data_IF_372100292975
#
_entry.id   IF_372100292975
#
_cell.length_a   1.000
_cell.length_b   1.000
_cell.length_c   1.000
_cell.angle_alpha   90.00
_cell.angle_beta   90.00
_cell.angle_gamma   90.00
#
_symmetry.space_group_name_H-M   'P 1'
#
loop_
_entity.id
_entity.type
_entity.pdbx_description
1 polymer ?
#
# COMPACT_ATOMS: atom_id res chain seq x y z
N UNK A 1 -1.47 -6.84 -15.42
CA UNK A 1 0.12 -6.82 -15.10
C UNK A 1 0.23 -5.55 -15.32
N UNK A 2 -0.79 -4.80 -16.26
CA UNK A 2 -0.24 -2.76 -16.46
C UNK A 2 -0.75 -2.29 -15.23
N UNK A 3 -0.99 -2.48 -14.12
CA UNK A 3 -1.33 -1.56 -12.51
C UNK A 3 -0.53 -2.06 -11.92
N UNK A 4 -0.70 -3.37 -11.39
CA UNK A 4 0.13 -3.91 -10.40
C UNK A 4 1.81 -4.06 -10.33
N UNK A 5 2.77 -4.13 -11.42
CA UNK A 5 4.03 -4.50 -11.51
C UNK A 5 4.55 -2.82 -11.81
N UNK A 6 3.81 -2.08 -12.12
CA UNK A 6 4.42 -0.55 -12.19
C UNK A 6 3.74 0.08 -10.80
N UNK A 7 3.01 -0.07 -10.73
CA UNK A 7 2.97 0.57 -9.22
C UNK A 7 4.04 0.38 -7.90
N UNK A 8 4.10 -1.56 -7.65
CA UNK A 8 5.42 -1.88 -6.77
C UNK A 8 6.86 -1.32 -7.23
N UNK A 9 6.98 -1.56 -8.64
CA UNK A 9 8.53 -1.59 -9.08
C UNK A 9 8.74 0.25 -8.81
N UNK A 10 8.14 1.11 -9.41
CA UNK A 10 7.99 2.34 -9.54
C UNK A 10 8.12 3.11 -8.02
N UNK A 11 6.99 2.70 -7.43
CA UNK A 11 7.39 2.80 -5.70
C UNK A 11 9.06 2.53 -5.36
N UNK A 12 9.48 0.95 -5.81
CA UNK A 12 10.35 0.72 -5.19
C UNK A 12 11.46 1.13 -5.67
N UNK A 13 11.88 1.65 -6.48
CA UNK A 13 12.60 2.09 -7.84
C UNK A 13 12.79 4.21 -6.82
N UNK A 14 12.22 4.81 -6.68
CA UNK A 14 11.85 5.95 -5.95
C UNK A 14 12.35 5.96 -4.36
N UNK A 15 12.10 5.12 -3.80
CA UNK A 15 12.53 4.40 -2.46
C UNK A 15 14.05 4.49 -2.39
N UNK A 16 14.56 3.64 -3.32
CA UNK A 16 16.30 3.35 -4.05
C UNK A 16 16.59 4.62 -3.89
N UNK A 17 16.05 5.39 -4.93
CA UNK A 17 16.89 6.62 -5.17
C UNK A 17 16.87 7.60 -4.19
N UNK A 18 15.51 7.99 -3.61
CA UNK A 18 15.73 8.75 -1.99
C UNK A 18 16.99 7.84 -0.98
N UNK A 19 16.91 6.85 -1.13
CA UNK A 19 17.90 5.83 -0.33
C UNK A 19 19.51 6.30 -0.58
N UNK A 20 19.79 7.10 -1.53
CA UNK A 20 20.85 6.86 -2.05
C UNK A 20 21.57 8.30 -1.87
N UNK A 21 20.69 9.89 -1.43
CA UNK A 21 20.47 11.19 -1.13
C UNK A 21 20.91 11.01 0.24
N UNK A 22 21.72 11.40 0.90
CA UNK A 22 22.04 11.71 2.16
C UNK A 22 21.12 12.96 2.81
N UNK A 23 21.11 13.48 2.22
CA UNK A 23 20.78 15.41 2.42
C UNK A 23 19.04 14.73 2.44
N UNK A 24 18.06 14.02 2.34
CA UNK A 24 17.02 13.74 1.82
C UNK A 24 16.53 13.35 3.83
N UNK A 25 15.67 13.59 4.22
CA UNK A 25 15.54 13.47 5.36
C UNK A 25 14.12 12.55 5.75
N UNK A 26 13.23 12.69 5.09
CA UNK A 26 11.88 12.03 4.99
C UNK A 26 11.12 12.05 3.60
N UNK A 27 10.24 10.77 3.21
CA UNK A 27 10.12 10.31 2.31
C UNK A 27 8.05 9.90 3.03
N UNK A 28 7.17 10.91 2.29
CA UNK A 28 5.55 10.89 1.89
C UNK A 28 5.22 9.85 1.39
N UNK A 29 4.96 8.51 1.19
CA UNK A 29 4.13 7.72 0.40
C UNK A 29 2.42 8.08 0.74
N UNK A 30 1.88 8.75 -0.57
CA UNK A 30 0.44 9.01 -0.31
C UNK A 30 -0.11 7.43 -0.54
N UNK A 31 -0.93 6.45 -0.50
CA UNK A 31 -1.24 5.49 -0.25
C UNK A 31 -2.73 5.76 -0.44
N UNK A 32 -3.53 4.12 -0.13
CA UNK A 32 -5.15 4.66 0.37
C UNK A 32 -5.57 4.03 0.77
N UNK A 33 -6.85 4.36 1.49
CA UNK A 33 -7.83 3.48 2.14
C UNK A 33 -8.34 1.69 1.15
N UNK A 34 -8.11 1.96 -0.36
CA UNK A 34 -7.95 0.73 -0.31
C UNK A 34 -7.32 -0.29 0.04
N UNK A 35 -5.81 0.23 0.60
CA UNK A 35 -4.94 -1.00 1.25
C UNK A 35 -5.28 -1.52 2.35
N UNK A 36 -6.80 -0.98 3.38
CA UNK A 36 -6.95 -0.84 4.37
C UNK A 36 -8.31 -1.88 4.11
N UNK A 37 -9.26 -1.49 3.75
CA UNK A 37 -10.77 -1.80 3.22
C UNK A 37 -10.81 -3.31 2.68
N UNK A 38 -10.35 -3.37 2.10
CA UNK A 38 -11.00 -4.59 0.83
C UNK A 38 -10.25 -5.81 1.96
N UNK A 39 -11.38 -6.41 2.68
CA UNK A 39 -11.18 -7.27 3.79
C UNK A 39 -12.25 -8.42 3.91
N UNK A 40 -12.23 -9.81 4.25
CA UNK A 40 -13.20 -10.61 4.54
C UNK A 40 -13.89 -10.54 6.04
N UNK A 41 -13.24 -10.21 6.73
CA UNK A 41 -12.95 -10.31 8.39
C UNK A 41 -14.51 -8.88 8.91
N UNK A 42 -14.56 -8.08 8.04
CA UNK A 42 -15.54 -6.78 8.02
C UNK A 42 -16.24 -6.86 9.04
N UNK A 43 -16.19 -6.28 10.66
CA UNK A 43 -16.89 -6.08 11.58
C UNK A 43 -16.94 -4.13 11.49
N UNK A 44 -18.53 -3.73 11.65
CA UNK A 44 -18.65 -2.19 11.84
C UNK A 44 -18.13 -1.90 13.05
N UNK A 45 -18.27 -3.03 13.95
CA UNK A 45 -18.01 -2.56 15.53
C UNK A 45 -16.28 -2.44 15.42
N UNK A 46 -15.70 -3.02 14.84
CA UNK A 46 -14.40 -2.91 14.75
C UNK A 46 -13.90 -1.70 14.23
N UNK A 47 -13.08 -0.63 14.96
CA UNK A 47 -12.29 0.36 14.30
C UNK A 47 -11.02 0.26 13.68
N UNK A 48 -10.47 0.60 12.44
CA UNK A 48 -9.70 0.60 11.45
C UNK A 48 -8.59 1.57 12.11
N UNK A 49 -7.18 0.95 12.29
CA UNK A 49 -6.37 1.50 13.11
C UNK A 49 -4.63 1.35 11.44
N UNK A 50 -3.96 1.96 12.21
CA UNK A 50 -2.18 1.74 11.11
C UNK A 50 -1.73 0.19 11.27
N UNK A 51 -2.48 -0.46 11.78
CA UNK A 51 -2.19 -2.02 11.60
C UNK A 51 -2.86 -2.56 10.76
N UNK A 52 -3.86 -2.05 10.05
CA UNK A 52 -5.10 -2.99 9.77
C UNK A 52 -4.82 -2.82 8.16
N UNK A 53 -4.69 -3.58 7.46
CA UNK A 53 -5.07 -4.41 6.28
C UNK A 53 -5.72 -4.63 5.42
N UNK A 54 -6.05 -4.53 4.16
CA UNK A 54 -6.65 -5.48 3.02
C UNK A 54 -5.90 -6.99 2.86
N UNK A 55 -7.19 -8.05 2.62
CA UNK A 55 -6.93 -9.47 2.01
C UNK A 55 -6.27 -9.48 0.55
N UNK A 56 -4.91 -9.90 0.50
CA UNK A 56 -4.80 -9.73 -0.67
C UNK A 56 -5.35 -10.67 -1.82
N UNK A 57 -5.77 -12.02 -1.74
CA UNK A 57 -6.74 -12.79 -1.82
C UNK A 57 -7.98 -12.34 -2.14
N UNK A 58 -8.78 -11.49 -1.44
CA UNK A 58 -9.99 -10.77 -1.16
C UNK A 58 -10.17 -9.60 -2.97
N UNK A 59 -8.61 -8.99 -2.98
CA UNK A 59 -8.37 -7.98 -3.72
C UNK A 59 -8.01 -8.52 -5.11
N UNK A 60 -7.47 -9.58 -5.22
CA UNK A 60 -7.04 -10.62 -6.31
C UNK A 60 -8.14 -11.44 -7.05
N UNK A 61 -9.13 -11.30 -6.04
CA UNK A 61 -10.38 -12.48 -6.77
C UNK A 61 -11.54 -11.00 -7.29
N UNK A 62 -11.45 -9.59 -6.74
CA UNK A 62 -12.03 -8.33 -7.15
C UNK A 62 -11.30 -8.04 -8.38
N UNK A 63 -10.48 -8.09 -8.73
CA UNK A 63 -9.75 -7.98 -9.83
C UNK A 63 -10.15 -8.52 -11.41
#
# INVERSE_FOLDING_TARGET
>A
AEILEPAVQGTLNVLRSCNRNPALKRVVLTSSTAAVRARDDFDPSTPLDESSWSSTQLCERLQ
#
